data_IF_221472533705
#
_entry.id   IF_221472533705
#
_cell.length_a   1.000
_cell.length_b   1.000
_cell.length_c   1.000
_cell.angle_alpha   90.00
_cell.angle_beta   90.00
_cell.angle_gamma   90.00
#
_symmetry.space_group_name_H-M   'P 1'
#
loop_
_entity.id
_entity.type
_entity.pdbx_description
1 polymer ?
#
# COMPACT_ATOMS: atom_id res chain seq x y z
N UNK A 1 -6.33 6.40 16.36
CA UNK A 1 -5.10 5.45 15.59
C UNK A 1 -4.43 5.94 14.53
N UNK A 2 -3.86 6.98 14.26
CA UNK A 2 -3.18 7.18 12.69
C UNK A 2 -3.24 6.44 11.91
N UNK A 3 -3.30 6.48 10.47
CA UNK A 3 -3.13 5.84 9.23
C UNK A 3 -1.37 5.25 9.50
N UNK A 4 -0.62 5.91 9.58
CA UNK A 4 0.76 5.72 9.79
C UNK A 4 0.71 4.86 10.98
N UNK A 5 0.53 4.81 12.01
CA UNK A 5 0.50 3.56 13.32
C UNK A 5 -0.27 2.24 12.76
N UNK A 6 -1.22 2.88 12.10
CA UNK A 6 -1.83 1.33 11.75
C UNK A 6 -1.28 0.89 10.68
N UNK A 7 -0.84 1.38 9.48
CA UNK A 7 0.09 1.12 8.14
C UNK A 7 1.12 -0.03 9.04
N UNK A 8 2.00 0.55 10.03
CA UNK A 8 3.44 0.00 11.04
C UNK A 8 2.74 -1.13 11.56
N UNK A 9 1.77 -1.15 12.26
CA UNK A 9 1.09 -1.98 13.19
C UNK A 9 0.29 -3.64 12.19
N UNK A 10 0.49 -3.60 10.73
CA UNK A 10 0.17 -4.60 10.06
C UNK A 10 1.20 -4.72 9.20
N UNK A 11 2.81 -4.29 9.26
CA UNK A 11 4.18 -4.37 8.76
C UNK A 11 4.15 -4.33 7.12
N UNK A 12 3.26 -2.88 7.11
CA UNK A 12 3.12 -2.32 5.49
C UNK A 12 4.57 -1.41 5.77
N UNK A 13 5.32 -1.15 4.50
CA UNK A 13 6.20 -0.19 4.07
C UNK A 13 4.95 1.44 4.22
N UNK A 14 5.17 1.90 5.44
CA UNK A 14 4.41 3.49 5.54
C UNK A 14 4.71 4.32 4.22
N UNK A 15 5.88 4.71 3.40
CA UNK A 15 5.80 5.58 2.46
C UNK A 15 5.00 5.00 1.42
N UNK A 16 5.59 3.66 1.13
CA UNK A 16 4.45 2.84 -0.38
C UNK A 16 3.16 2.89 0.18
N UNK A 17 2.76 2.30 1.06
CA UNK A 17 1.50 2.82 1.01
C UNK A 17 0.78 4.20 1.03
N UNK A 18 1.25 4.99 1.87
CA UNK A 18 0.97 6.38 1.87
C UNK A 18 0.93 6.67 0.48
N UNK A 19 1.77 6.35 -0.11
CA UNK A 19 2.02 6.85 -1.60
C UNK A 19 0.91 6.11 -2.38
N UNK A 20 0.55 4.91 -2.78
CA UNK A 20 -0.66 4.41 -2.91
C UNK A 20 -1.66 4.79 -2.78
N UNK A 21 -2.15 5.23 -1.32
CA UNK A 21 -3.76 5.54 -0.99
C UNK A 21 -3.64 7.26 -1.44
N UNK A 22 -2.82 7.50 -1.62
CA UNK A 22 -2.86 9.05 -2.04
C UNK A 22 -2.70 9.27 -3.81
N UNK A 23 -2.74 7.97 -4.55
CA UNK A 23 -2.61 7.42 -6.04
C UNK A 23 -4.14 7.08 -6.55
N UNK A 24 -4.74 5.84 -5.18
CA UNK A 24 -5.76 5.93 -5.86
C UNK A 24 -6.97 6.17 -5.70
N UNK A 25 -7.00 6.84 -3.72
CA UNK A 25 -8.44 7.89 -3.40
C UNK A 25 -8.85 8.88 -4.09
N UNK A 26 -8.13 9.62 -5.07
CA UNK A 26 -8.48 10.49 -5.58
C UNK A 26 -9.25 9.88 -7.25
N UNK A 27 -8.47 8.42 -7.50
CA UNK A 27 -9.94 8.45 -8.85
C UNK A 27 -11.01 7.93 -8.48
N UNK A 28 -10.82 7.84 -7.30
CA UNK A 28 -12.58 7.13 -6.60
C UNK A 28 -14.04 8.29 -6.52
N UNK A 29 -13.44 9.48 -6.54
CA UNK A 29 -14.79 10.29 -6.16
C UNK A 29 -14.34 10.72 -4.90
N UNK A 30 -16.01 11.33 -4.46
CA UNK A 30 -15.78 11.60 -2.51
C UNK A 30 -16.81 10.34 -2.03
N UNK A 31 -17.24 9.75 -2.96
CA UNK A 31 -17.88 8.30 -2.26
C UNK A 31 -17.54 6.91 -3.12
N UNK A 32 -16.19 6.28 -2.51
CA UNK A 32 -15.74 5.60 -2.90
C UNK A 32 -16.70 4.00 -2.36
N UNK A 33 -16.93 3.36 -3.06
CA UNK A 33 -17.69 2.10 -2.36
C UNK A 33 -17.00 1.13 -1.79
N UNK A 34 -17.45 0.44 -0.88
CA UNK A 34 -17.03 -0.23 0.49
C UNK A 34 -16.20 -1.47 0.04
N UNK A 35 -16.13 -1.85 -0.86
CA UNK A 35 -14.97 -2.95 -2.31
C UNK A 35 -14.00 -2.40 -1.89
N UNK A 36 -13.83 -0.90 -3.08
CA UNK A 36 -12.98 -0.26 -3.14
C UNK A 36 -12.07 0.42 -1.58
N UNK A 37 -12.97 0.27 -0.78
CA UNK A 37 -11.90 1.01 0.32
C UNK A 37 -11.58 -0.51 1.30
N UNK A 38 -12.34 -1.79 1.07
CA UNK A 38 -11.50 -2.94 2.18
C UNK A 38 -10.01 -3.36 0.69
N UNK A 39 -10.68 -3.14 -0.38
CA UNK A 39 -9.05 -3.52 -1.21
C UNK A 39 -7.72 -2.89 -0.86
N UNK A 40 -8.00 -1.30 -0.35
CA UNK A 40 -7.34 -0.79 0.56
C UNK A 40 -6.30 -0.97 1.39
N UNK A 41 -7.45 -1.58 2.74
CA UNK A 41 -6.66 -1.84 3.79
C UNK A 41 -5.82 -1.99 3.78
N UNK A 42 -5.18 -1.68 5.37
CA UNK A 42 -3.81 -2.26 5.70
C UNK A 42 -3.35 -3.77 6.20
N UNK A 43 -4.76 -4.49 5.96
CA UNK A 43 -4.40 -6.25 6.07
C UNK A 43 -5.18 -6.12 4.60
N UNK A 44 -5.27 -5.63 3.77
CA UNK A 44 -5.61 -6.41 2.51
C UNK A 44 -4.72 -7.19 1.69
N UNK A 45 -5.17 -8.47 1.46
CA UNK A 45 -4.25 -9.28 0.55
C UNK A 45 -3.71 -8.55 -0.87
N UNK A 46 -4.71 -7.58 -1.69
CA UNK A 46 -4.40 -6.92 -2.94
C UNK A 46 -3.44 -5.73 -3.03
N UNK A 47 -2.85 -5.64 -1.88
CA UNK A 47 -1.99 -4.43 -1.68
C UNK A 47 -0.80 -4.64 -3.18
N UNK A 48 -0.43 -3.38 -3.43
CA UNK A 48 0.81 -3.77 -4.44
C UNK A 48 1.92 -4.28 -3.27
N UNK A 49 3.16 -4.76 -4.28
CA UNK A 49 4.14 -4.77 -3.68
C UNK A 49 4.92 -4.07 -2.93
N UNK A 50 4.86 -2.88 -3.50
CA UNK A 50 5.24 -1.28 -3.34
C UNK A 50 4.95 -0.96 -1.52
N UNK A 51 4.28 -1.23 -1.18
CA UNK A 51 2.90 -1.41 0.26
C UNK A 51 4.47 -2.49 1.21
N UNK A 52 4.66 -3.57 0.65
CA UNK A 52 5.49 -4.38 1.95
C UNK A 52 6.82 -3.74 1.54
N UNK A 53 7.55 -4.30 0.33
CA UNK A 53 8.64 -3.91 0.14
C UNK A 53 9.28 -2.35 0.08
N UNK A 54 10.56 -1.99 0.60
CA UNK A 54 11.24 -0.81 0.09
C UNK A 54 11.97 -0.35 -1.37
N UNK A 55 11.99 0.26 -1.87
CA UNK A 55 12.47 -0.03 -3.06
C UNK A 55 13.55 -0.28 -3.28
N UNK A 56 14.73 -0.04 -2.78
CA UNK A 56 16.14 -1.25 -2.93
C UNK A 56 15.92 -2.82 -2.77
N UNK A 57 14.93 -3.40 -1.88
CA UNK A 57 14.56 -4.39 -1.79
C UNK A 57 13.45 -4.57 -3.25
N UNK A 58 12.74 -3.86 -3.62
CA UNK A 58 12.07 -4.47 -5.05
C UNK A 58 13.16 -4.41 -6.24
N UNK A 59 14.20 -3.38 -6.33
CA UNK A 59 15.67 -3.42 -7.07
C UNK A 59 16.41 -4.45 -7.08
N UNK A 60 16.83 -4.99 -5.96
CA UNK A 60 17.21 -6.03 -5.47
C UNK A 60 16.98 -7.79 -6.29
N UNK A 61 15.91 -7.88 -5.78
CA UNK A 61 14.97 -9.18 -5.85
C UNK A 61 14.85 -9.00 -8.00
N UNK A 62 14.56 -7.97 -8.54
CA UNK A 62 14.31 -7.64 -9.85
C UNK A 62 16.00 -7.76 -10.39
N UNK A 63 16.76 -7.65 -9.72
CA UNK A 63 18.73 -8.14 -10.04
C UNK A 63 18.57 -9.36 -9.93
N UNK A 64 18.48 -10.19 -8.87
CA UNK A 64 18.69 -11.62 -8.58
C UNK A 64 17.45 -12.88 -9.53
N UNK A 65 16.13 -11.96 -10.09
CA UNK A 65 15.52 -12.90 -11.38
C UNK A 65 16.29 -13.09 -12.55
N UNK A 66 17.49 -12.65 -12.44
CA UNK A 66 18.09 -12.79 -13.89
C UNK A 66 19.60 -13.58 -13.83
#
# INVERSE_FOLDING_TARGET
MSVIETAKRNGLNVFGYLSYLMLVLPSWGKTPSDEQLDSIMPWSATLPETCHRTYHQIVENMAEVK
#
